data_IF_275241741244
#
_entry.id   IF_275241741244
#
_cell.length_a   1.000
_cell.length_b   1.000
_cell.length_c   1.000
_cell.angle_alpha   90.00
_cell.angle_beta   90.00
_cell.angle_gamma   90.00
#
_symmetry.space_group_name_H-M   'P 1'
#
loop_
_entity.id
_entity.type
_entity.pdbx_description
1 polymer ?
#
# COMPACT_ATOMS: atom_id res chain seq x y z
N UNK A 1 -32.75 18.79 -31.11
CA UNK A 1 -31.73 17.46 -30.80
C UNK A 1 -30.47 17.61 -31.46
N UNK A 2 -29.19 17.76 -31.23
CA UNK A 2 -27.65 18.49 -31.84
C UNK A 2 -27.11 16.68 -32.19
N UNK A 3 -26.48 17.22 -33.19
CA UNK A 3 -25.34 15.60 -33.77
C UNK A 3 -24.90 15.20 -32.90
N UNK A 4 -24.18 15.90 -31.78
CA UNK A 4 -23.93 15.36 -30.77
C UNK A 4 -24.39 14.25 -29.74
N UNK A 5 -25.33 14.30 -29.26
CA UNK A 5 -26.48 13.85 -28.48
C UNK A 5 -26.80 12.89 -29.49
N UNK A 6 -27.66 12.66 -30.42
CA UNK A 6 -27.10 11.35 -31.33
C UNK A 6 -26.04 10.63 -31.35
N UNK A 7 -24.67 11.18 -31.33
CA UNK A 7 -23.53 10.50 -31.07
C UNK A 7 -23.36 10.00 -29.85
N UNK A 8 -23.74 10.05 -28.53
CA UNK A 8 -23.54 10.08 -27.65
C UNK A 8 -24.30 8.65 -27.00
N UNK A 9 -25.63 8.97 -27.80
CA UNK A 9 -26.89 7.63 -27.76
C UNK A 9 -26.24 6.85 -28.32
N UNK A 10 -25.73 6.85 -29.50
CA UNK A 10 -24.86 5.40 -30.00
C UNK A 10 -24.37 4.62 -29.82
N UNK A 11 -23.14 5.22 -28.74
CA UNK A 11 -21.98 5.05 -27.62
C UNK A 11 -22.16 4.62 -27.14
N UNK A 12 -23.44 4.57 -26.28
CA UNK A 12 -24.68 3.60 -25.13
C UNK A 12 -24.93 2.35 -25.30
N UNK A 13 -25.22 2.46 -26.83
CA UNK A 13 -26.08 0.92 -27.53
C UNK A 13 -25.03 0.14 -28.20
N UNK A 14 -23.44 0.53 -27.87
CA UNK A 14 -23.08 -0.74 -28.06
C UNK A 14 -22.69 -1.27 -29.47
N UNK A 15 -22.88 -0.01 -30.57
CA UNK A 15 -22.97 -0.08 -32.18
C UNK A 15 -21.80 0.09 -32.80
N UNK A 16 -20.40 0.13 -32.47
CA UNK A 16 -18.98 0.96 -32.79
C UNK A 16 -18.80 -0.27 -34.15
N UNK A 17 -18.88 0.15 -34.91
CA UNK A 17 -17.94 -0.73 -36.20
C UNK A 17 -16.94 -0.11 -35.83
N UNK A 18 -15.93 -1.55 -36.86
CA UNK A 18 -14.03 -0.92 -36.66
C UNK A 18 -13.41 -0.31 -37.50
N UNK A 19 -14.49 0.86 -38.20
CA UNK A 19 -14.14 2.16 -39.03
C UNK A 19 -13.97 3.31 -38.28
N UNK A 20 -14.83 2.95 -37.04
CA UNK A 20 -15.31 4.07 -36.29
C UNK A 20 -14.09 4.50 -35.28
N UNK A 21 -13.33 3.70 -35.08
CA UNK A 21 -12.17 3.44 -34.33
C UNK A 21 -11.38 4.30 -34.52
N UNK A 22 -10.56 4.20 -36.24
CA UNK A 22 -9.60 4.74 -36.77
C UNK A 22 -10.12 6.35 -36.54
N UNK A 23 -11.25 6.48 -36.70
CA UNK A 23 -11.77 7.93 -36.93
C UNK A 23 -11.95 9.03 -35.29
N UNK A 24 -11.78 8.36 -34.23
CA UNK A 24 -11.28 8.81 -33.26
C UNK A 24 -10.60 8.75 -32.31
N UNK A 25 -9.39 7.50 -33.16
CA UNK A 25 -8.54 8.12 -32.49
C UNK A 25 -7.80 8.98 -33.30
N UNK A 26 -7.53 9.47 -34.45
CA UNK A 26 -7.14 10.60 -35.42
C UNK A 26 -7.54 12.35 -34.71
N UNK A 27 -8.55 12.87 -33.87
CA UNK A 27 -9.19 13.50 -33.44
C UNK A 27 -8.56 13.76 -31.59
N UNK A 28 -7.64 12.88 -31.33
CA UNK A 28 -6.64 12.94 -29.72
C UNK A 28 -5.58 13.67 -29.79
N UNK A 29 -4.74 13.83 -31.05
CA UNK A 29 -3.62 14.24 -31.22
C UNK A 29 -2.80 15.46 -30.88
N UNK A 30 -3.89 16.08 -30.64
CA UNK A 30 -3.51 18.01 -30.71
C UNK A 30 -4.05 18.65 -28.81
N UNK A 31 -3.92 17.91 -28.07
CA UNK A 31 -3.60 18.14 -26.22
C UNK A 31 -2.05 18.62 -26.39
N UNK A 32 -1.53 19.95 -25.77
CA UNK A 32 -0.50 20.12 -25.18
C UNK A 32 -0.29 19.85 -24.13
N UNK A 33 1.30 18.98 -24.46
CA UNK A 33 2.32 18.60 -23.27
C UNK A 33 2.45 19.76 -22.48
N UNK A 34 1.63 19.49 -21.18
CA UNK A 34 1.73 20.16 -20.02
C UNK A 34 2.04 19.43 -18.91
N UNK A 35 3.30 19.15 -18.34
CA UNK A 35 3.38 18.96 -17.12
C UNK A 35 2.67 17.72 -16.46
N UNK A 36 3.23 16.58 -17.06
CA UNK A 36 3.32 15.21 -16.54
C UNK A 36 4.67 15.35 -15.00
N UNK A 37 4.32 16.42 -14.74
CA UNK A 37 4.37 16.15 -13.29
C UNK A 37 4.17 14.34 -12.93
N UNK A 38 5.51 13.89 -13.08
CA UNK A 38 5.91 12.81 -11.58
C UNK A 38 5.20 12.91 -10.91
N UNK A 39 4.03 12.70 -10.60
CA UNK A 39 3.79 12.44 -8.71
C UNK A 39 4.66 11.19 -8.31
N UNK A 40 6.33 11.25 -8.21
CA UNK A 40 6.65 10.97 -7.21
C UNK A 40 5.97 10.51 -5.88
N UNK A 41 5.24 9.75 -5.34
CA UNK A 41 4.68 9.31 -4.53
C UNK A 41 5.85 9.54 -3.13
N UNK A 42 5.51 11.08 -2.83
CA UNK A 42 6.42 11.18 -1.72
C UNK A 42 6.15 10.21 -0.24
N UNK A 43 7.38 9.26 -0.16
CA UNK A 43 7.21 8.62 1.01
C UNK A 43 6.78 9.18 2.44
N UNK A 44 5.03 8.76 1.93
CA UNK A 44 4.28 9.36 3.27
C UNK A 44 5.16 9.59 4.63
N UNK A 45 5.33 10.89 4.97
CA UNK A 45 6.17 10.85 6.36
C UNK A 45 5.69 9.82 7.60
N UNK A 46 6.48 9.46 8.33
CA UNK A 46 5.91 8.67 9.48
C UNK A 46 4.94 9.65 10.05
N UNK A 47 4.98 10.47 10.52
CA UNK A 47 3.80 11.53 10.94
C UNK A 47 2.38 10.98 10.91
N UNK A 48 1.99 10.32 9.81
CA UNK A 48 0.76 9.75 9.53
C UNK A 48 0.38 8.51 10.14
N UNK A 49 1.50 7.66 10.22
CA UNK A 49 1.71 6.57 11.09
C UNK A 49 0.93 6.98 12.50
N UNK A 50 1.59 7.67 13.14
CA UNK A 50 1.35 8.62 14.53
C UNK A 50 0.17 8.83 14.44
N UNK A 51 -0.73 8.98 13.56
CA UNK A 51 -2.69 9.06 13.59
C UNK A 51 -3.26 7.80 14.13
N UNK A 52 -2.83 6.73 14.79
CA UNK A 52 -3.55 5.38 15.19
C UNK A 52 -3.60 5.67 16.78
N UNK A 53 -4.11 4.34 17.47
CA UNK A 53 -4.17 4.07 18.59
C UNK A 53 -3.06 4.59 19.68
N UNK A 54 -3.28 4.89 20.61
CA UNK A 54 -2.33 5.46 21.77
C UNK A 54 -2.78 3.90 22.49
N UNK A 55 -1.73 2.73 22.19
CA UNK A 55 -1.56 1.69 23.27
C UNK A 55 -1.21 1.85 24.75
N UNK A 56 -1.56 0.96 25.34
CA UNK A 56 -1.43 0.83 26.89
C UNK A 56 -0.67 -0.30 27.30
N UNK A 57 -0.34 -1.14 26.13
CA UNK A 57 0.47 -2.29 26.00
C UNK A 57 0.96 -2.26 24.70
N UNK A 58 2.39 -3.19 24.94
CA UNK A 58 3.08 -3.46 23.15
C UNK A 58 1.98 -4.09 22.47
N UNK A 59 1.51 -3.73 21.24
CA UNK A 59 0.64 -4.55 20.38
C UNK A 59 1.73 -5.72 19.52
N UNK A 60 2.72 -5.10 19.36
CA UNK A 60 4.02 -6.14 18.79
C UNK A 60 4.59 -7.05 19.70
N UNK A 61 4.13 -7.25 21.05
CA UNK A 61 4.71 -8.31 22.27
C UNK A 61 4.91 -9.63 21.42
N UNK A 62 4.39 -10.32 20.04
CA UNK A 62 4.35 -11.29 19.36
C UNK A 62 5.50 -11.12 18.72
N UNK A 63 6.34 -10.10 18.25
CA UNK A 63 7.61 -10.09 17.27
C UNK A 63 6.89 -9.52 15.88
N UNK A 64 7.55 -9.70 14.71
CA UNK A 64 7.73 -9.83 13.45
C UNK A 64 8.57 -11.21 12.93
N UNK A 65 8.38 -11.63 11.32
CA UNK A 65 8.40 -12.72 11.10
C UNK A 65 8.60 -12.46 9.56
N UNK A 66 9.32 -12.98 8.97
CA UNK A 66 9.69 -13.37 7.55
C UNK A 66 9.45 -14.70 6.64
N UNK A 67 8.41 -14.92 5.52
CA UNK A 67 8.48 -16.31 5.05
C UNK A 67 8.56 -16.11 3.72
N UNK A 68 8.67 -17.58 3.26
CA UNK A 68 7.72 -17.50 1.62
C UNK A 68 8.56 -16.95 0.68
N UNK A 69 10.28 -16.88 0.71
CA UNK A 69 10.96 -16.44 -0.13
C UNK A 69 10.75 -17.01 -1.71
N UNK A 70 10.30 -15.33 -2.18
CA UNK A 70 10.69 -15.83 -3.90
C UNK A 70 12.31 -14.92 -4.28
N UNK A 71 12.45 -15.41 -5.70
CA UNK A 71 13.55 -14.93 -6.42
C UNK A 71 13.71 -12.79 -5.99
N UNK A 72 11.96 -12.27 -6.07
CA UNK A 72 12.08 -11.35 -5.85
C UNK A 72 11.51 -10.79 -4.94
N UNK A 73 10.42 -11.22 -4.26
CA UNK A 73 10.15 -11.09 -3.01
C UNK A 73 9.91 -11.75 -1.67
N UNK A 74 9.39 -11.04 -0.80
CA UNK A 74 9.27 -12.16 0.66
C UNK A 74 7.95 -11.68 1.54
N UNK A 75 7.32 -12.76 2.10
CA UNK A 75 6.07 -12.23 2.99
C UNK A 75 6.63 -11.73 4.20
N UNK A 76 6.43 -10.67 4.79
CA UNK A 76 6.81 -9.75 6.06
C UNK A 76 5.08 -10.13 6.63
N UNK A 77 5.44 -10.62 8.30
CA UNK A 77 4.05 -10.07 8.93
C UNK A 77 4.23 -9.90 10.76
N UNK A 78 3.57 -9.41 10.86
CA UNK A 78 3.45 -9.53 12.13
C UNK A 78 1.67 -9.47 12.81
N UNK A 79 1.34 -9.74 14.34
CA UNK A 79 -0.05 -10.00 14.17
C UNK A 79 0.14 -9.22 15.65
N UNK A 80 -1.12 -8.51 15.80
CA UNK A 80 -1.34 -7.68 16.97
C UNK A 80 -1.89 -7.94 18.28
N UNK A 81 -1.54 -8.13 19.20
CA UNK A 81 -1.87 -8.48 20.34
C UNK A 81 -2.93 -7.38 21.36
N UNK A 82 -4.09 -7.20 20.86
CA UNK A 82 -5.08 -6.62 21.35
C UNK A 82 -5.40 -6.77 22.41
N UNK A 83 -5.27 -5.69 23.77
CA UNK A 83 -5.56 -6.09 25.16
C UNK A 83 -7.51 -5.11 25.16
N UNK A 84 -7.62 -5.88 26.03
CA UNK A 84 -9.22 -5.68 26.49
C UNK A 84 -9.43 -4.10 26.89
N UNK A 85 -8.00 -2.94 27.61
CA UNK A 85 -7.99 -1.73 27.56
C UNK A 85 -7.68 -0.93 26.25
N UNK A 86 -6.88 -1.78 25.70
CA UNK A 86 -6.81 -0.90 24.16
C UNK A 86 -8.20 -1.51 23.28
N UNK A 87 -8.75 -2.20 23.35
CA UNK A 87 -9.86 -2.59 22.35
C UNK A 87 -10.99 -1.48 22.47
N UNK A 88 -11.35 -0.80 23.27
CA UNK A 88 -12.04 0.30 23.16
C UNK A 88 -11.65 1.29 22.24
N UNK A 89 -10.33 1.38 22.15
CA UNK A 89 -9.56 2.54 21.22
C UNK A 89 -9.26 1.68 20.08
N UNK A 90 -9.13 0.90 19.45
CA UNK A 90 -9.01 0.48 18.05
C UNK A 90 -10.11 0.64 17.29
N UNK A 91 -11.20 0.35 17.56
CA UNK A 91 -12.31 0.60 16.24
C UNK A 91 -12.56 -0.72 15.39
N UNK A 92 -13.00 -0.88 14.71
CA UNK A 92 -13.74 -2.18 13.89
C UNK A 92 -12.12 -2.53 12.75
N UNK A 93 -11.47 -1.33 12.58
CA UNK A 93 -10.23 -2.06 11.83
C UNK A 93 -8.96 -0.36 12.28
N UNK A 94 -8.12 -1.28 12.22
CA UNK A 94 -6.36 -0.58 13.00
C UNK A 94 -5.82 -0.79 11.76
N UNK A 95 -5.34 0.28 11.38
CA UNK A 95 -3.93 0.78 10.49
C UNK A 95 -2.74 0.85 10.79
N UNK A 96 -2.20 -0.04 9.86
CA UNK A 96 -0.90 -0.38 10.33
C UNK A 96 0.20 -0.45 8.67
N UNK A 97 1.51 0.14 9.55
CA UNK A 97 2.37 0.53 8.41
C UNK A 97 3.37 -0.15 8.44
N UNK A 98 4.16 -0.94 7.27
CA UNK A 98 5.23 -1.75 6.85
C UNK A 98 5.99 -0.89 6.00
N UNK A 99 7.14 -0.67 7.15
CA UNK A 99 8.17 -0.45 6.28
C UNK A 99 9.60 -1.05 6.04
N UNK A 100 10.05 -0.98 4.63
CA UNK A 100 11.05 -1.75 4.02
C UNK A 100 12.36 -0.65 4.22
N UNK A 101 13.84 -1.27 4.56
CA UNK A 101 14.83 -0.94 4.69
C UNK A 101 16.26 -1.42 4.19
N UNK A 102 17.09 -0.62 3.25
CA UNK A 102 18.28 -1.50 2.92
C UNK A 102 18.76 -1.16 3.21
N UNK A 103 19.30 -0.76 5.23
CA UNK A 103 19.94 -0.89 6.12
C UNK A 103 19.40 -1.52 7.55
N UNK A 104 20.54 -1.77 8.49
CA UNK A 104 20.00 -2.23 9.57
C UNK A 104 20.05 -1.15 10.57
N UNK A 105 20.23 0.01 10.39
CA UNK A 105 20.20 1.84 11.07
C UNK A 105 19.02 2.23 10.74
N UNK A 106 18.54 1.55 9.44
CA UNK A 106 17.34 2.41 8.87
C UNK A 106 17.16 3.67 8.79
N UNK A 107 17.96 3.91 8.16
CA UNK A 107 18.49 5.43 7.71
C UNK A 107 17.62 5.32 5.85
N UNK A 108 18.12 4.08 5.36
CA UNK A 108 17.70 3.96 3.93
C UNK A 108 16.68 3.50 3.47
N UNK A 109 15.14 4.12 3.50
CA UNK A 109 13.83 3.59 3.49
C UNK A 109 13.40 3.15 2.19
N UNK A 110 13.48 2.28 1.28
CA UNK A 110 12.84 1.40 0.15
C UNK A 110 11.56 1.49 -0.28
N UNK A 111 10.48 1.18 0.46
CA UNK A 111 9.48 1.33 0.47
C UNK A 111 8.26 1.33 1.47
N UNK A 112 7.26 1.70 1.24
CA UNK A 112 6.43 1.39 2.84
C UNK A 112 5.00 0.71 2.29
N UNK A 113 4.23 -0.19 2.79
CA UNK A 113 2.77 -0.47 2.73
C UNK A 113 2.29 0.14 3.64
N UNK A 114 1.04 0.25 3.10
CA UNK A 114 -0.12 0.03 4.71
C UNK A 114 -1.42 -0.90 4.33
N UNK A 115 -1.62 -1.03 5.60
CA UNK A 115 -2.48 -2.19 5.81
C UNK A 115 -3.59 -2.08 6.62
N UNK A 116 -4.50 -2.39 6.14
CA UNK A 116 -5.77 -2.61 7.34
C UNK A 116 -6.01 -4.22 7.81
N UNK A 117 -6.51 -4.31 9.20
CA UNK A 117 -6.77 -5.27 10.13
C UNK A 117 -7.66 -5.15 11.13
N UNK A 118 -7.95 -6.59 11.12
CA UNK A 118 -9.31 -6.13 12.40
C UNK A 118 -9.53 -7.53 12.82
N UNK A 119 -10.09 -8.00 13.95
CA UNK A 119 -10.72 -9.02 14.45
C UNK A 119 -10.73 -9.96 13.69
N UNK A 120 -12.05 -9.78 12.51
CA UNK A 120 -11.89 -11.12 11.85
C UNK A 120 -10.53 -12.08 11.17
N UNK A 121 -9.59 -11.35 10.81
CA UNK A 121 -7.80 -11.81 10.85
C UNK A 121 -7.18 -11.85 12.13
N UNK A 122 -8.19 -11.77 13.20
CA UNK A 122 -7.37 -12.00 14.53
C UNK A 122 -6.16 -10.92 14.40
N UNK A 123 -5.96 -10.03 13.88
CA UNK A 123 -5.35 -8.79 14.01
C UNK A 123 -3.94 -9.04 13.16
N UNK A 124 -3.33 -10.05 12.13
CA UNK A 124 -2.59 -10.40 11.54
C UNK A 124 -2.40 -9.61 10.38
N UNK A 125 -1.18 -9.27 10.36
CA UNK A 125 -0.83 -8.22 9.04
C UNK A 125 -0.09 -9.28 8.03
N UNK A 126 -0.12 -9.19 7.12
CA UNK A 126 0.88 -9.64 5.89
C UNK A 126 0.63 -8.73 4.75
N UNK A 127 2.04 -8.42 4.56
CA UNK A 127 2.26 -7.73 3.13
C UNK A 127 3.39 -8.71 2.14
N UNK A 128 3.52 -8.56 0.99
CA UNK A 128 4.11 -9.06 0.09
C UNK A 128 4.96 -7.99 -0.19
N UNK A 129 6.20 -8.01 -0.04
CA UNK A 129 7.59 -6.76 -0.22
C UNK A 129 7.78 -7.72 -1.49
N UNK A 130 8.32 -6.81 -2.88
CA UNK A 130 8.13 -7.42 -4.62
C UNK A 130 9.27 -6.61 -4.61
N UNK A 131 9.58 -6.81 -5.42
CA UNK A 131 10.70 -6.15 -6.34
C UNK A 131 12.12 -5.87 -5.47
N UNK A 132 12.90 -6.80 -4.85
CA UNK A 132 13.70 -6.93 -3.86
C UNK A 132 14.83 -7.84 -4.61
N UNK A 133 15.85 -7.26 -4.74
CA UNK A 133 17.62 -8.46 -5.09
C UNK A 133 17.33 -10.03 -4.44
N UNK A 134 17.64 -10.91 -5.51
CA UNK A 134 18.29 -12.21 -4.69
C UNK A 134 19.47 -11.77 -3.64
N UNK A 135 19.44 -12.24 -2.92
CA UNK A 135 20.29 -12.64 -1.75
C UNK A 135 21.11 -11.53 -1.35
N UNK A 136 19.83 -10.29 -1.25
CA UNK A 136 20.44 -9.02 -0.23
C UNK A 136 19.74 -8.97 0.44
N UNK A 137 20.34 -8.29 1.63
CA UNK A 137 20.20 -8.26 3.19
C UNK A 137 18.69 -7.07 2.90
N UNK A 138 17.74 -7.17 3.99
CA UNK A 138 16.47 -5.60 3.78
C UNK A 138 16.56 -6.18 5.48
N UNK A 139 15.98 -4.70 6.22
CA UNK A 139 14.88 -5.14 7.22
C UNK A 139 13.94 -4.42 7.15
N UNK A 140 13.43 -4.50 8.22
CA UNK A 140 11.71 -3.80 8.42
C UNK A 140 11.02 -3.90 9.78
N UNK A 141 10.29 -3.06 9.53
CA UNK A 141 9.10 -2.81 11.29
C UNK A 141 7.66 -2.26 10.61
N UNK A 142 6.96 -2.78 11.51
CA UNK A 142 6.11 -2.14 11.47
C UNK A 142 5.49 -1.31 12.47
N UNK A 143 4.59 -0.28 11.79
CA UNK A 143 4.08 1.38 12.85
C UNK A 143 2.73 0.95 12.91
N UNK A 144 2.41 0.96 14.20
CA UNK A 144 0.58 1.08 14.26
C UNK A 144 0.50 2.11 15.39
N UNK A 145 0.05 3.26 15.00
CA UNK A 145 -0.46 4.33 15.56
C UNK A 145 1.34 4.84 16.82
N UNK A 146 0.84 4.85 17.94
CA UNK A 146 2.50 5.28 19.23
C UNK A 146 2.99 4.13 19.53
N UNK A 147 2.82 2.87 18.58
CA UNK A 147 3.61 1.98 18.66
C UNK A 147 4.78 1.57 17.76
N UNK A 148 6.09 0.74 17.63
CA UNK A 148 7.06 0.43 16.73
C UNK A 148 6.78 -0.78 16.95
N UNK A 149 7.31 -2.10 15.63
CA UNK A 149 7.74 -3.49 16.25
C UNK A 149 9.12 -3.23 16.09
N UNK A 150 9.87 -4.47 17.35
CA UNK A 150 11.32 -5.20 17.03
C UNK A 150 11.42 -5.01 15.21
N UNK A 151 12.62 -4.79 14.71
CA UNK A 151 13.42 -4.49 13.30
C UNK A 151 13.17 -6.24 13.35
N UNK A 152 12.78 -6.57 12.09
CA UNK A 152 12.77 -7.78 11.14
C UNK A 152 13.99 -7.55 10.39
N UNK A 153 14.28 -8.85 9.90
CA UNK A 153 15.72 -8.90 8.79
C UNK A 153 15.17 -10.37 8.07
N UNK A 154 15.37 -10.06 6.70
CA UNK A 154 14.68 -11.19 5.60
C UNK A 154 15.95 -10.75 4.08
N UNK A 155 15.96 -11.72 3.43
CA UNK A 155 17.15 -11.94 2.69
C UNK A 155 16.45 -12.57 1.01
#
# INVERSE_FOLDING_TARGET
MTEFEKRMAALQAGHLNRRDWHRLALAAAMAPWLGACAQAQAVGSSAEAAQGPRWQADPFSLGVASGQPQPDSVVLWTRLRITEADAAQTGQSIGVVCELFADAALRRPLRQWRVQTDAARAHSVHVIATGLQPGRHYWYRFVCGSATSPVGHTR
#
